data_IF_483217797758
#
_entry.id   IF_483217797758
#
_cell.length_a   1.000
_cell.length_b   1.000
_cell.length_c   1.000
_cell.angle_alpha   90.00
_cell.angle_beta   90.00
_cell.angle_gamma   90.00
#
_symmetry.space_group_name_H-M   'P 1'
#
loop_
_entity.id
_entity.type
_entity.pdbx_description
1 polymer ?
#
# COMPACT_ATOMS: atom_id res chain seq x y z
N UNK A 1 13.40 -18.54 -0.30
CA UNK A 1 13.52 -17.47 0.43
C UNK A 1 13.45 -15.73 -0.79
N UNK A 2 12.05 -15.25 -0.86
CA UNK A 2 11.85 -14.42 -2.00
C UNK A 2 12.67 -12.76 -1.66
N UNK A 3 13.32 -12.63 -2.09
CA UNK A 3 13.88 -11.52 -1.73
C UNK A 3 13.11 -10.13 -1.24
N UNK A 4 13.15 -9.31 0.00
CA UNK A 4 12.32 -8.49 -0.03
C UNK A 4 12.10 -7.21 -0.92
N UNK A 5 10.73 -7.04 -0.95
CA UNK A 5 11.02 -6.01 -2.31
C UNK A 5 11.30 -3.97 -1.71
N UNK A 6 11.51 -3.61 -2.52
CA UNK A 6 12.04 -2.11 -2.59
C UNK A 6 10.36 -1.06 -2.61
N UNK A 7 9.86 -0.76 -0.97
CA UNK A 7 8.60 -0.36 -0.92
C UNK A 7 8.11 0.44 -2.30
N UNK A 8 9.19 1.46 -3.06
CA UNK A 8 8.52 1.59 -4.08
C UNK A 8 8.38 0.91 -5.42
N UNK A 9 9.07 -0.38 -5.75
CA UNK A 9 8.00 -1.75 -6.83
C UNK A 9 6.80 -1.59 -6.04
N UNK A 10 6.45 -1.36 -5.05
CA UNK A 10 4.92 -2.12 -4.39
C UNK A 10 4.31 -0.61 -5.11
N UNK A 11 4.88 0.55 -4.42
CA UNK A 11 3.74 1.69 -5.09
C UNK A 11 3.81 1.80 -6.85
N UNK A 12 5.01 1.34 -7.76
CA UNK A 12 5.08 1.75 -8.63
C UNK A 12 3.83 0.77 -9.29
N UNK A 13 3.88 -0.39 -8.49
CA UNK A 13 2.30 -1.27 -9.11
C UNK A 13 0.92 -1.01 -8.56
N UNK A 14 0.86 -0.32 -7.96
CA UNK A 14 -0.32 0.06 -7.35
C UNK A 14 -0.41 1.01 -8.50
N UNK A 15 0.37 2.25 -8.43
CA UNK A 15 0.06 3.28 -10.00
C UNK A 15 0.05 2.84 -11.18
N UNK A 16 0.55 1.56 -11.54
CA UNK A 16 0.07 1.05 -12.77
C UNK A 16 -1.14 0.32 -12.71
N UNK A 17 -1.78 -0.29 -11.47
CA UNK A 17 -2.68 -0.74 -11.39
C UNK A 17 -4.19 0.27 -11.79
N UNK A 18 -3.96 1.32 -10.82
CA UNK A 18 -5.09 2.34 -10.42
C UNK A 18 -4.88 3.03 -11.73
N UNK A 19 -4.24 3.16 -12.87
CA UNK A 19 -3.81 3.76 -14.19
C UNK A 19 -4.47 2.66 -15.08
N UNK A 20 -4.45 1.48 -15.33
CA UNK A 20 -4.81 0.85 -15.90
C UNK A 20 -6.23 -0.05 -15.77
N UNK A 21 -6.95 0.62 -14.30
CA UNK A 21 -7.84 0.54 -14.13
C UNK A 21 -9.10 1.93 -14.49
N UNK A 22 -8.26 2.84 -14.40
CA UNK A 22 -8.98 4.44 -14.48
C UNK A 22 -8.95 4.38 -16.31
N UNK A 23 -7.96 3.86 -16.83
CA UNK A 23 -8.58 3.46 -18.64
C UNK A 23 -9.41 2.36 -18.71
N UNK A 24 -9.86 1.92 -17.82
CA UNK A 24 -10.76 0.65 -18.39
C UNK A 24 -12.32 1.15 -17.66
N UNK A 25 -12.49 2.19 -17.21
CA UNK A 25 -13.61 2.33 -16.64
C UNK A 25 -13.94 1.38 -15.24
N UNK A 26 -13.08 1.00 -14.84
CA UNK A 26 -13.10 -0.16 -13.68
C UNK A 26 -13.05 0.48 -12.48
N UNK A 27 -12.00 2.13 -12.78
CA UNK A 27 -12.32 2.93 -11.48
C UNK A 27 -12.54 4.27 -11.68
N UNK A 28 -13.10 5.21 -11.00
CA UNK A 28 -13.20 6.74 -11.04
C UNK A 28 -12.16 7.81 -10.27
N UNK A 29 -11.77 6.67 -9.86
CA UNK A 29 -10.72 8.04 -8.82
C UNK A 29 -8.87 7.59 -9.02
N UNK A 30 -8.60 8.30 -8.66
CA UNK A 30 -6.87 8.72 -8.91
C UNK A 30 -6.61 7.78 -7.73
N UNK A 31 -5.51 6.90 -7.70
CA UNK A 31 -4.68 6.73 -6.07
C UNK A 31 -4.13 7.64 -5.37
N UNK A 32 -4.57 7.94 -4.35
CA UNK A 32 -4.20 9.38 -3.45
C UNK A 32 -2.70 8.87 -2.37
N UNK A 33 -2.08 9.29 -2.42
CA UNK A 33 -1.06 9.50 -1.12
C UNK A 33 -1.48 8.62 0.42
N UNK A 34 -2.79 8.82 0.47
CA UNK A 34 -3.62 8.37 2.10
C UNK A 34 -4.14 7.13 1.80
N UNK A 35 -4.81 6.98 0.85
CA UNK A 35 -5.05 5.63 -0.19
C UNK A 35 -3.70 4.56 0.05
N UNK A 36 -2.66 4.94 -0.67
CA UNK A 36 -1.58 4.20 -0.95
C UNK A 36 -1.09 4.10 0.67
N UNK A 37 -1.20 4.80 1.38
CA UNK A 37 -0.36 4.27 2.74
C UNK A 37 -1.04 2.85 3.45
N UNK A 38 -2.39 3.51 3.39
CA UNK A 38 -3.48 2.10 4.34
C UNK A 38 -3.50 0.84 3.22
N UNK A 39 -2.94 0.53 1.60
CA UNK A 39 -3.31 -0.34 0.91
C UNK A 39 -1.29 -0.82 1.76
N UNK A 40 -0.37 -0.06 1.21
CA UNK A 40 1.04 -1.04 2.11
C UNK A 40 0.76 -1.06 3.47
N UNK A 41 -0.08 -1.01 4.27
CA UNK A 41 0.06 -1.23 6.02
C UNK A 41 -0.87 -2.90 5.87
N UNK A 42 -1.94 -2.67 4.66
CA UNK A 42 -2.98 -4.10 4.76
C UNK A 42 -1.88 -5.33 3.58
N UNK A 43 -1.42 -4.65 2.79
CA UNK A 43 -0.68 -5.50 1.78
C UNK A 43 0.84 -6.00 2.87
N UNK A 44 1.27 -5.13 4.07
CA UNK A 44 2.25 -5.74 4.89
C UNK A 44 1.94 -7.15 5.77
N UNK A 45 0.46 -6.40 6.45
CA UNK A 45 0.12 -7.15 7.56
C UNK A 45 -0.10 -8.67 6.84
N UNK A 46 -0.79 -8.33 5.85
CA UNK A 46 -1.02 -9.75 4.97
C UNK A 46 -0.27 -9.90 4.66
N UNK A 47 1.05 -9.75 4.22
CA UNK A 47 2.12 -10.83 4.39
C UNK A 47 2.86 -11.34 5.19
N UNK A 48 2.74 -10.65 6.32
CA UNK A 48 2.82 -11.23 7.53
C UNK A 48 2.51 -12.23 7.98
N UNK A 49 0.90 -12.14 7.77
CA UNK A 49 0.20 -13.24 8.38
C UNK A 49 0.32 -14.85 7.11
N UNK A 50 0.42 -14.55 6.20
CA UNK A 50 0.20 -15.53 4.65
C UNK A 50 1.46 -15.84 4.32
N UNK A 51 2.88 -15.72 4.42
CA UNK A 51 4.19 -15.69 4.23
C UNK A 51 4.86 -15.77 5.25
N UNK A 52 4.34 -15.16 6.42
CA UNK A 52 5.63 -14.85 7.50
C UNK A 52 6.17 -14.02 7.58
N UNK A 53 6.56 -13.82 6.39
CA UNK A 53 7.62 -12.77 6.07
C UNK A 53 7.03 -11.34 5.89
N UNK A 54 8.18 -9.68 5.78
CA UNK A 54 7.75 -9.09 5.49
C UNK A 54 7.67 -8.44 4.30
N UNK A 55 7.03 -8.07 3.57
CA UNK A 55 6.48 -7.41 2.16
C UNK A 55 7.83 -6.52 1.55
N UNK A 56 7.86 -5.36 2.65
CA UNK A 56 9.35 -4.50 2.70
C UNK A 56 9.76 -3.97 3.78
N UNK A 57 11.16 -3.99 4.15
CA UNK A 57 11.68 -3.28 5.14
C UNK A 57 11.57 -1.93 5.51
N UNK A 58 10.97 -0.96 4.82
CA UNK A 58 10.56 0.29 5.05
C UNK A 58 9.26 0.14 6.46
N UNK A 59 10.14 0.77 7.14
CA UNK A 59 8.95 0.96 8.50
C UNK A 59 7.19 2.01 8.32
N UNK A 60 6.53 1.13 8.68
CA UNK A 60 5.57 1.63 8.87
C UNK A 60 5.41 2.55 10.54
N UNK A 61 5.00 3.96 10.31
CA UNK A 61 4.99 5.15 11.92
C UNK A 61 3.16 5.23 11.74
N UNK A 62 3.28 4.68 13.13
CA UNK A 62 1.92 5.30 13.60
C UNK A 62 2.12 7.53 13.74
N UNK A 63 1.36 7.53 12.81
CA UNK A 63 0.97 8.81 12.54
C UNK A 63 -0.55 9.61 13.00
N UNK A 64 -0.84 10.67 13.04
CA UNK A 64 -2.17 11.06 13.68
C UNK A 64 -3.43 10.66 12.43
N UNK A 65 -3.07 10.63 10.94
CA UNK A 65 -4.16 10.05 10.78
C UNK A 65 -3.79 8.83 9.96
N UNK A 66 -3.01 7.47 10.77
CA UNK A 66 -3.51 6.52 10.19
C UNK A 66 -1.43 5.88 10.18
N UNK A 67 -1.32 4.97 9.83
CA UNK A 67 -0.08 4.24 8.85
C UNK A 67 0.76 5.02 7.86
N UNK A 68 2.12 5.43 8.01
CA UNK A 68 2.57 5.93 7.41
C UNK A 68 3.97 5.34 7.15
N UNK A 69 4.45 4.78 5.73
CA UNK A 69 5.70 4.80 5.28
C UNK A 69 6.42 6.26 5.01
N UNK A 70 7.36 6.31 5.62
CA UNK A 70 7.94 8.09 5.33
C UNK A 70 8.51 8.39 4.38
N UNK A 71 9.25 7.26 3.60
CA UNK A 71 10.20 7.21 2.32
C UNK A 71 9.02 7.75 1.53
N UNK A 72 8.05 7.13 1.53
CA UNK A 72 6.37 6.97 0.33
C UNK A 72 5.48 8.37 0.79
N UNK A 73 5.70 8.67 2.23
CA UNK A 73 5.31 10.25 1.88
C UNK A 73 6.15 10.92 1.93
N UNK A 74 7.16 11.32 2.43
CA UNK A 74 8.29 12.47 1.65
C UNK A 74 8.43 12.33 -0.02
N UNK A 75 8.54 11.29 -1.18
CA UNK A 75 8.53 11.47 -2.40
C UNK A 75 7.25 12.29 -2.36
N UNK A 76 6.02 12.25 -2.20
CA UNK A 76 5.02 12.04 -2.91
C UNK A 76 4.47 13.80 -2.12
N UNK A 77 5.35 13.90 -1.01
CA UNK A 77 5.04 15.07 -0.54
C UNK A 77 4.30 16.60 -0.77
N UNK A 78 3.32 17.47 -0.51
CA UNK A 78 2.21 17.98 -1.28
C UNK A 78 1.59 17.66 -2.30
N UNK A 79 1.84 16.54 -2.74
CA UNK A 79 0.71 15.65 -3.83
C UNK A 79 -0.56 14.78 -2.85
N UNK A 80 -1.78 14.98 -3.42
CA UNK A 80 -2.65 14.03 -3.03
C UNK A 80 -3.08 13.04 -4.14
N UNK A 81 -3.03 13.16 -5.25
CA UNK A 81 -3.11 12.22 -6.36
C UNK A 81 -1.80 11.83 -6.76
N UNK A 82 -1.22 10.26 -6.75
CA UNK A 82 -0.19 10.14 -6.83
C UNK A 82 0.26 8.95 -8.18
N UNK A 83 -0.59 8.71 -9.29
CA UNK A 83 -0.53 8.08 -10.19
C UNK A 83 0.28 8.66 -11.29
N UNK A 84 -0.12 9.58 -11.70
CA UNK A 84 0.60 11.18 -12.31
C UNK A 84 1.18 10.33 -13.95
N UNK A 85 2.58 10.41 -14.28
CA UNK A 85 2.85 9.81 -15.62
C UNK A 85 2.98 8.41 -15.33
N UNK A 86 2.62 7.43 -15.97
CA UNK A 86 3.43 5.87 -15.89
C UNK A 86 4.83 5.47 -16.73
N UNK A 87 5.61 5.82 -15.96
CA UNK A 87 6.74 5.21 -16.61
C UNK A 87 7.09 3.39 -17.19
N UNK A 88 8.62 3.52 -17.78
CA UNK A 88 8.95 2.36 -18.11
C UNK A 88 9.43 1.51 -17.01
N UNK A 89 10.10 2.37 -15.68
CA UNK A 89 10.18 1.33 -14.86
C UNK A 89 9.15 1.24 -13.79
N UNK A 90 8.37 1.75 -13.74
CA UNK A 90 6.56 1.69 -13.25
C UNK A 90 6.13 0.13 -13.90
N UNK A 91 6.18 0.18 -14.92
CA UNK A 91 5.76 -0.80 -15.69
C UNK A 91 6.61 -2.31 -15.96
N UNK A 92 7.80 -2.27 -15.61
CA UNK A 92 8.77 -3.24 -15.12
C UNK A 92 8.65 -3.79 -13.69
N UNK A 93 7.80 -2.61 -12.80
CA UNK A 93 8.40 -3.01 -11.44
C UNK A 93 7.02 -4.01 -10.92
N UNK A 94 5.75 -3.42 -11.96
CA UNK A 94 4.64 -3.87 -12.16
C UNK A 94 4.86 -5.40 -12.76
N UNK A 95 5.27 -5.83 -13.82
CA UNK A 95 5.88 -6.80 -14.44
C UNK A 95 6.51 -7.73 -13.72
N UNK A 96 7.50 -7.35 -12.54
CA UNK A 96 8.03 -8.09 -11.71
C UNK A 96 7.50 -8.48 -10.46
N UNK A 97 6.21 -8.01 -9.98
CA UNK A 97 5.43 -8.35 -8.94
C UNK A 97 4.44 -9.10 -9.71
N UNK A 98 4.10 -9.04 -10.90
CA UNK A 98 2.96 -9.86 -11.63
C UNK A 98 3.87 -11.13 -11.60
N UNK A 99 4.68 -11.52 -11.48
CA UNK A 99 5.96 -13.35 -12.12
C UNK A 99 6.33 -13.57 -10.51
N UNK A 100 5.52 -12.99 -9.34
CA UNK A 100 5.95 -13.52 -7.84
C UNK A 100 4.09 -14.02 -7.89
N UNK A 101 3.54 -14.95 -7.79
CA UNK A 101 2.28 -15.37 -7.81
C UNK A 101 1.47 -15.10 -6.75
N UNK A 102 2.53 -15.28 -5.38
CA UNK A 102 1.91 -15.25 -4.09
C UNK A 102 1.50 -13.88 -3.82
N UNK A 103 2.51 -12.87 -3.61
CA UNK A 103 2.86 -11.50 -4.12
C UNK A 103 1.55 -10.45 -4.58
N UNK A 104 1.45 -11.38 -6.13
CA UNK A 104 0.31 -11.05 -7.25
C UNK A 104 -1.36 -10.84 -6.59
N UNK A 105 -1.25 -12.53 -6.05
CA UNK A 105 -2.34 -12.68 -5.97
C UNK A 105 -3.03 -11.91 -3.89
N UNK A 106 -2.12 -11.87 -3.51
CA UNK A 106 -2.19 -10.96 -1.91
C UNK A 106 -2.13 -9.47 -2.53
N UNK A 107 -1.45 -8.69 -3.33
CA UNK A 107 -1.46 -7.41 -3.49
C UNK A 107 -3.44 -7.27 -4.14
N UNK A 108 -3.49 -8.28 -5.08
CA UNK A 108 -4.95 -7.64 -5.61
C UNK A 108 -6.08 -7.91 -5.04
N UNK A 109 -5.75 -9.56 -3.93
CA UNK A 109 -6.79 -9.26 -2.94
C UNK A 109 -7.39 -8.00 -1.56
N UNK A 110 -6.28 -7.22 -1.58
CA UNK A 110 -6.35 -6.17 -0.84
C UNK A 110 -6.82 -5.12 -1.84
N UNK A 111 -6.50 -4.47 -2.95
CA UNK A 111 -6.71 -4.03 -4.07
C UNK A 111 -8.47 -3.97 -3.73
N UNK A 112 -8.86 -5.71 -4.20
CA UNK A 112 -10.00 -5.37 -4.87
C UNK A 112 -10.74 -5.51 -3.55
N UNK A 113 -10.55 -6.04 -2.05
CA UNK A 113 -10.90 -6.14 -0.54
C UNK A 113 -11.22 -4.61 -0.41
N UNK A 114 -10.76 -3.28 -0.43
CA UNK A 114 -11.03 -2.15 -0.42
C UNK A 114 -11.33 -1.46 -1.70
N UNK A 115 -12.00 -1.79 -3.14
CA UNK A 115 -11.83 -1.09 -4.03
C UNK A 115 -12.85 -0.29 -3.88
N UNK A 116 -14.27 -0.56 -3.16
CA UNK A 116 -15.30 0.73 -2.93
C UNK A 116 -14.83 1.50 -1.97
N UNK A 117 -14.44 1.04 -0.81
CA UNK A 117 -14.03 1.63 0.41
C UNK A 117 -13.74 3.18 0.18
N UNK A 118 -14.21 4.03 0.41
CA UNK A 118 -13.79 5.05 0.46
C UNK A 118 -12.55 5.63 1.44
N UNK A 119 -12.31 6.77 1.20
CA UNK A 119 -10.88 7.31 2.11
C UNK A 119 -11.37 7.51 3.18
N UNK A 120 -12.49 8.23 3.79
CA UNK A 120 -12.58 8.58 5.11
C UNK A 120 -12.78 7.01 6.10
N UNK A 121 -13.59 5.94 5.43
CA UNK A 121 -13.78 4.86 5.75
C UNK A 121 -12.85 4.02 6.06
N UNK A 122 -11.90 4.22 4.99
CA UNK A 122 -10.23 3.45 5.33
C UNK A 122 -9.96 4.00 6.09
N UNK A 123 -10.20 5.09 6.98
CA UNK A 123 -9.55 6.18 8.01
C UNK A 123 -9.93 5.52 8.71
N UNK A 124 -11.52 5.44 9.08
CA UNK A 124 -11.99 4.67 10.13
C UNK A 124 -12.04 3.24 10.83
N UNK A 125 -11.76 2.41 9.21
CA UNK A 125 -11.29 1.22 9.58
C UNK A 125 -10.10 1.02 10.27
N UNK A 126 -8.90 1.75 9.75
CA UNK A 126 -7.49 2.14 10.21
C UNK A 126 -7.28 2.41 11.92
N UNK A 127 -8.18 3.31 12.01
CA UNK A 127 -8.48 3.77 13.64
C UNK A 127 -8.96 2.98 14.65
N UNK A 128 -9.78 1.93 14.24
CA UNK A 128 -10.35 1.04 14.87
C UNK A 128 -9.73 -0.17 14.69
N UNK A 129 -8.97 -0.57 14.10
CA UNK A 129 -7.89 -1.81 14.15
C UNK A 129 -6.97 -1.38 15.06
N UNK A 130 -6.80 -2.82 15.48
CA UNK A 130 -5.71 -2.85 16.87
C UNK A 130 -4.72 -2.59 17.41
N UNK A 131 -3.47 -2.20 16.44
CA UNK A 131 -2.59 -1.73 16.70
C UNK A 131 -2.64 -0.45 17.58
N UNK A 132 -4.16 1.11 17.18
CA UNK A 132 -3.89 1.94 17.61
C UNK A 132 -4.87 1.81 19.01
N UNK A 133 -5.22 0.77 19.36
CA UNK A 133 -5.57 0.70 21.01
C UNK A 133 -4.79 0.60 22.08
N UNK A 134 -3.68 0.17 21.65
CA UNK A 134 -2.23 -0.29 22.36
C UNK A 134 -1.16 0.50 22.53
N UNK A 135 -0.79 1.27 21.05
CA UNK A 135 0.17 1.94 20.66
C UNK A 135 0.51 3.00 21.37
N UNK A 136 1.26 4.00 22.04
CA UNK A 136 1.29 4.80 22.53
C UNK A 136 1.84 5.20 21.61
N UNK A 137 1.13 6.74 21.35
CA UNK A 137 1.52 7.43 20.01
C UNK A 137 3.52 7.93 20.05
N UNK A 138 3.68 7.15 18.72
CA UNK A 138 5.04 7.12 18.68
C UNK A 138 5.88 5.88 18.59
N UNK A 139 5.60 4.72 19.12
CA UNK A 139 6.03 3.54 18.96
C UNK A 139 5.84 3.03 17.06
N UNK A 140 6.94 2.30 17.03
CA UNK A 140 7.40 1.54 15.47
C UNK A 140 5.86 0.31 15.91
N UNK A 141 5.21 -0.36 14.88
CA UNK A 141 4.43 -1.75 14.89
C UNK A 141 5.37 -2.30 14.49
N UNK A 142 5.85 -2.60 15.31
CA UNK A 142 6.38 -4.21 15.01
C UNK A 142 5.58 -5.38 16.40
N UNK A 143 5.37 -6.31 15.21
CA UNK A 143 4.83 -7.61 15.07
C UNK A 143 3.81 -7.76 16.55
N UNK A 144 2.91 -8.16 16.57
CA UNK A 144 2.05 -9.14 17.19
C UNK A 144 1.84 -10.60 16.44
#
# INVERSE_FOLDING_TARGET
MTAMLDVFEIVNWLRVKNYDDLKQGKSHRELTQLRTMKLLYYMQAASLVVRQEPLFSDPIKAWKYGPVVAAVHGRYNGHREIVGTISQKDRNDFAKIQNIPSIAALSNKICVTYHNTNDSELVSHTYNEMPWQVADQSTEITKH
#
